data_IF_801615808611
#
_entry.id   IF_801615808611
#
_cell.length_a   1.000
_cell.length_b   1.000
_cell.length_c   1.000
_cell.angle_alpha   90.00
_cell.angle_beta   90.00
_cell.angle_gamma   90.00
#
_symmetry.space_group_name_H-M   'P 1'
#
loop_
_entity.id
_entity.type
_entity.pdbx_description
1 polymer ?
#
# COMPACT_ATOMS: atom_id res chain seq x y z
N UNK A 1 -20.67 0.84 -1.60
CA UNK A 1 -19.35 -0.06 -1.71
C UNK A 1 -17.57 0.60 -0.79
N UNK A 2 -16.86 0.67 0.09
CA UNK A 2 -15.73 0.83 0.35
C UNK A 2 -14.87 0.65 -0.32
N UNK A 3 -14.16 1.02 -1.20
CA UNK A 3 -12.75 0.57 -1.90
C UNK A 3 -11.48 0.35 -0.68
N UNK A 4 -10.68 -0.53 -0.89
CA UNK A 4 -9.62 -0.90 -0.17
C UNK A 4 -8.37 -0.47 -0.57
N UNK A 5 -8.05 0.52 -0.02
CA UNK A 5 -6.65 1.43 -0.33
C UNK A 5 -5.71 1.39 1.00
N UNK A 6 -4.83 0.65 1.24
CA UNK A 6 -4.09 0.21 2.00
C UNK A 6 -3.10 1.39 2.72
N UNK A 7 -2.43 2.03 1.84
CA UNK A 7 -1.86 3.48 1.83
C UNK A 7 -2.95 4.32 2.96
N UNK A 8 -4.16 4.81 2.12
CA UNK A 8 -5.04 5.34 2.82
C UNK A 8 -5.79 5.18 4.17
N UNK A 9 -5.89 3.24 4.21
CA UNK A 9 -6.40 3.15 5.80
C UNK A 9 -5.21 3.26 6.42
N UNK A 10 -4.34 2.99 6.16
CA UNK A 10 -2.91 3.07 7.02
C UNK A 10 -2.94 4.66 7.49
N UNK A 11 -2.98 5.56 6.62
CA UNK A 11 -3.25 7.04 6.88
C UNK A 11 -4.17 7.28 7.79
N UNK A 12 -5.66 7.02 7.72
CA UNK A 12 -6.52 7.04 8.55
C UNK A 12 -6.13 6.84 9.98
N UNK A 13 -5.76 5.53 10.02
CA UNK A 13 -5.50 4.81 11.40
C UNK A 13 -4.23 6.04 11.92
N UNK A 14 -3.28 6.50 11.40
CA UNK A 14 -1.98 6.89 11.94
C UNK A 14 -2.65 8.88 12.09
N UNK A 15 -3.50 9.12 11.56
CA UNK A 15 -3.88 10.32 11.66
C UNK A 15 -4.92 10.37 12.88
N UNK A 16 -5.48 9.23 13.12
CA UNK A 16 -6.52 8.89 14.33
C UNK A 16 -5.46 8.42 15.70
N UNK A 17 -4.54 8.05 15.58
CA UNK A 17 -3.65 7.48 16.52
C UNK A 17 -3.08 9.03 16.68
N UNK A 18 -2.44 9.63 15.91
CA UNK A 18 -2.32 10.88 16.10
C UNK A 18 -3.00 12.26 17.22
N UNK A 19 -4.15 12.22 16.86
CA UNK A 19 -5.13 13.19 17.49
C UNK A 19 -5.43 12.66 18.51
N UNK A 20 -5.88 11.08 18.71
CA UNK A 20 -6.42 10.25 20.34
C UNK A 20 -5.41 9.83 21.09
N UNK A 21 -4.27 9.73 20.86
CA UNK A 21 -3.60 8.78 21.47
C UNK A 21 -3.22 9.70 23.34
N UNK A 22 -2.50 9.52 24.32
CA UNK A 22 -1.96 9.94 25.57
C UNK A 22 -0.94 10.53 25.27
N UNK A 23 0.09 10.17 24.58
CA UNK A 23 1.66 11.09 24.35
C UNK A 23 1.63 11.15 22.74
N UNK A 24 2.02 12.20 21.99
CA UNK A 24 2.59 12.33 20.60
C UNK A 24 3.77 11.03 20.41
N UNK A 25 3.84 10.98 18.81
CA UNK A 25 4.70 9.65 18.54
C UNK A 25 5.63 9.85 18.46
N UNK A 26 6.85 9.00 18.78
CA UNK A 26 8.33 9.79 19.22
C UNK A 26 9.05 9.34 17.83
N UNK A 27 9.70 9.82 16.86
CA UNK A 27 10.69 9.91 16.07
C UNK A 27 12.46 9.82 16.74
N UNK A 28 12.96 8.88 16.64
CA UNK A 28 14.28 8.79 16.98
C UNK A 28 14.45 9.22 18.40
N UNK A 29 13.57 8.87 19.67
CA UNK A 29 13.54 9.64 20.50
C UNK A 29 13.21 11.46 20.32
N UNK A 30 12.39 11.56 19.62
CA UNK A 30 12.35 13.18 19.89
C UNK A 30 10.44 13.36 19.38
N UNK A 31 9.93 14.43 20.34
CA UNK A 31 8.43 14.42 19.94
C UNK A 31 7.84 14.92 18.60
N UNK A 32 7.31 14.54 17.81
CA UNK A 32 6.57 15.05 16.61
C UNK A 32 5.62 16.06 17.18
N UNK A 33 6.33 17.45 16.97
CA UNK A 33 5.20 18.55 17.19
C UNK A 33 4.72 19.04 16.18
N UNK A 34 3.84 18.74 15.57
CA UNK A 34 2.86 19.78 14.44
C UNK A 34 1.18 19.57 14.44
N UNK A 35 0.83 20.49 13.77
CA UNK A 35 -0.50 20.33 13.83
C UNK A 35 -1.29 18.61 12.71
N UNK A 36 -2.28 18.56 13.34
CA UNK A 36 -2.92 17.40 12.23
C UNK A 36 -2.52 17.34 11.19
N UNK A 37 -3.35 18.47 10.62
CA UNK A 37 -3.13 19.32 8.75
C UNK A 37 -1.64 19.21 8.49
N UNK A 38 -0.70 19.31 9.60
CA UNK A 38 0.65 19.56 9.29
C UNK A 38 1.44 18.07 8.80
N UNK A 39 0.69 17.02 9.82
CA UNK A 39 0.83 15.68 9.59
C UNK A 39 0.78 15.06 8.86
N UNK A 40 -0.94 15.11 8.05
CA UNK A 40 -1.51 14.64 7.31
C UNK A 40 -0.85 15.02 5.73
N UNK A 41 -0.52 16.12 5.93
CA UNK A 41 0.66 16.75 4.54
C UNK A 41 1.15 16.29 4.33
N UNK A 42 2.36 16.01 5.31
CA UNK A 42 3.41 14.87 5.35
C UNK A 42 3.26 13.53 4.80
N UNK A 43 2.54 13.19 5.68
CA UNK A 43 2.39 11.18 5.26
C UNK A 43 1.49 11.59 3.75
N UNK A 44 0.83 12.17 3.32
CA UNK A 44 0.25 12.37 1.83
C UNK A 44 1.48 12.43 0.75
N UNK A 45 2.90 13.14 1.27
CA UNK A 45 3.83 13.09 0.57
C UNK A 45 4.28 11.75 -0.71
N UNK A 46 3.84 10.55 0.47
CA UNK A 46 3.83 9.53 -0.46
C UNK A 46 3.61 8.66 -1.79
N UNK A 47 2.33 10.13 -1.92
CA UNK A 47 2.06 10.05 -3.32
C UNK A 47 1.98 11.00 -4.42
N UNK A 48 3.46 11.71 -3.86
CA UNK A 48 4.50 12.52 -5.06
C UNK A 48 5.36 11.70 -5.38
N UNK A 49 5.53 12.13 -7.26
CA UNK A 49 5.72 11.56 -8.62
C UNK A 49 4.82 10.88 -9.70
N UNK A 50 3.93 10.52 -8.92
CA UNK A 50 2.79 10.68 -9.45
C UNK A 50 1.26 11.46 -9.56
N UNK A 51 0.99 11.95 -8.10
CA UNK A 51 0.88 13.30 -8.01
C UNK A 51 1.27 14.83 -8.24
N UNK A 52 0.77 15.32 -8.20
CA UNK A 52 1.36 16.54 -8.52
C UNK A 52 1.44 17.40 -6.47
N UNK A 53 2.84 18.28 -6.31
CA UNK A 53 2.30 18.88 -5.43
C UNK A 53 1.24 19.93 -5.26
N UNK A 54 0.68 20.39 -6.09
CA UNK A 54 -0.40 21.11 -6.14
C UNK A 54 -1.59 20.40 -5.76
N UNK A 55 -1.38 18.99 -5.93
CA UNK A 55 -2.55 18.30 -5.47
C UNK A 55 -2.83 17.67 -4.48
N UNK A 56 -1.06 17.34 -3.77
CA UNK A 56 -1.10 16.99 -2.38
C UNK A 56 -1.75 18.28 -1.50
N UNK A 57 -1.55 19.35 -1.89
CA UNK A 57 -1.93 20.83 -1.09
C UNK A 57 -3.11 20.49 -1.05
N UNK A 58 -3.97 20.63 -2.20
CA UNK A 58 -5.47 20.14 -2.24
C UNK A 58 -6.34 19.54 -1.47
N UNK A 59 -5.79 18.30 -1.68
CA UNK A 59 -6.56 17.25 -0.71
C UNK A 59 -5.87 17.52 0.71
N UNK A 60 -4.77 17.81 1.41
CA UNK A 60 -4.17 18.90 2.10
C UNK A 60 -5.49 19.78 2.83
N UNK A 61 -5.85 19.93 2.21
CA UNK A 61 -6.66 21.77 2.45
C UNK A 61 -6.06 22.33 2.54
N UNK A 62 -4.92 22.88 2.53
CA UNK A 62 -3.58 24.09 2.10
C UNK A 62 -3.04 24.04 1.25
N UNK A 63 -2.71 26.08 0.80
CA UNK A 63 -2.00 26.54 -0.14
C UNK A 63 -0.48 25.96 -0.34
N UNK A 64 -0.49 25.93 -1.58
CA UNK A 64 1.03 25.55 -2.32
C UNK A 64 2.11 25.97 -1.58
N UNK A 65 2.06 27.25 -1.55
CA UNK A 65 3.11 28.03 -0.67
C UNK A 65 3.48 27.37 1.12
N UNK A 66 2.28 27.22 1.59
CA UNK A 66 2.18 26.88 3.15
C UNK A 66 2.87 25.21 2.87
N UNK A 67 2.22 24.28 1.96
CA UNK A 67 3.28 23.43 2.11
C UNK A 67 4.06 23.07 1.57
N UNK A 68 4.72 24.01 0.49
CA UNK A 68 6.38 24.50 0.35
C UNK A 68 6.92 24.62 1.55
N UNK A 69 6.66 25.77 1.89
CA UNK A 69 7.24 26.07 3.51
C UNK A 69 7.64 25.12 4.52
N UNK A 70 6.37 23.97 4.92
CA UNK A 70 6.65 22.95 5.62
C UNK A 70 7.86 21.81 4.68
N UNK A 71 7.70 21.63 3.86
CA UNK A 71 8.98 20.80 3.14
C UNK A 71 10.73 21.36 3.34
N UNK A 72 10.65 22.28 3.92
CA UNK A 72 11.66 23.06 4.28
C UNK A 72 12.13 22.88 5.68
N UNK A 73 11.04 22.30 6.53
CA UNK A 73 11.35 21.83 8.00
C UNK A 73 11.96 21.15 8.42
N UNK A 74 13.14 20.63 8.73
CA UNK A 74 13.37 19.29 9.22
C UNK A 74 12.77 18.46 9.31
N UNK A 75 12.05 18.41 10.56
CA UNK A 75 10.74 17.89 11.24
C UNK A 75 9.79 16.99 10.11
N UNK A 76 9.19 17.89 9.30
CA UNK A 76 8.72 17.34 8.49
C UNK A 76 9.12 16.57 7.46
N UNK A 77 10.28 16.45 6.66
CA UNK A 77 11.02 15.81 6.07
C UNK A 77 11.38 14.76 7.07
N UNK A 78 11.81 14.42 7.80
CA UNK A 78 12.37 13.57 8.90
C UNK A 78 11.24 12.73 8.75
N UNK A 79 9.60 13.16 8.95
CA UNK A 79 8.36 12.36 9.38
C UNK A 79 7.66 11.62 8.24
N UNK A 80 8.41 12.47 6.63
CA UNK A 80 7.83 11.62 5.66
C UNK A 80 8.80 10.80 4.79
N UNK A 81 10.30 10.96 5.92
CA UNK A 81 11.10 9.41 5.12
C UNK A 81 10.53 8.50 6.63
N UNK A 82 10.48 8.53 7.88
CA UNK A 82 9.85 7.72 8.67
C UNK A 82 8.73 7.24 8.29
N UNK A 83 7.32 7.30 7.89
CA UNK A 83 6.36 6.62 7.04
C UNK A 83 7.06 6.03 6.38
N UNK A 84 7.87 5.99 5.46
CA UNK A 84 7.59 5.33 4.33
C UNK A 84 8.20 4.12 4.65
N UNK A 85 8.97 3.52 6.06
CA UNK A 85 9.79 2.64 6.71
C UNK A 85 8.75 1.86 6.97
N UNK A 86 7.30 2.67 8.24
CA UNK A 86 6.41 2.00 9.15
C UNK A 86 5.46 1.85 7.72
N UNK A 87 4.76 2.26 6.77
CA UNK A 87 4.12 1.45 5.45
C UNK A 87 4.54 0.59 5.15
N UNK A 88 5.68 0.51 4.55
CA UNK A 88 6.50 -0.43 4.13
C UNK A 88 6.39 -1.53 4.77
N UNK A 89 6.11 -1.47 6.20
CA UNK A 89 6.27 -3.00 7.21
C UNK A 89 4.51 -2.99 6.66
N UNK A 90 3.94 -1.87 7.17
CA UNK A 90 2.00 -2.21 7.53
C UNK A 90 2.26 -3.27 5.85
N UNK A 91 2.25 -2.93 4.79
CA UNK A 91 1.64 -3.21 3.57
C UNK A 91 2.39 -4.47 3.47
N UNK A 92 3.45 -4.74 3.85
CA UNK A 92 4.11 -6.44 3.61
C UNK A 92 3.12 -7.38 4.80
N UNK A 93 3.04 -7.14 5.92
CA UNK A 93 2.12 -7.36 6.79
C UNK A 93 0.62 -7.86 6.71
N UNK A 94 0.33 -6.96 5.50
CA UNK A 94 -1.04 -6.25 5.39
C UNK A 94 -1.09 -7.33 4.01
N UNK A 95 -0.28 -7.78 3.25
CA UNK A 95 -0.30 -8.81 2.05
C UNK A 95 -0.27 -10.30 2.98
N UNK A 96 1.16 -10.18 3.72
CA UNK A 96 1.44 -11.57 3.79
C UNK A 96 0.11 -12.55 4.93
N UNK A 97 -1.05 -11.68 5.63
CA UNK A 97 -1.72 -11.93 6.89
C UNK A 97 -2.71 -12.17 6.12
N UNK A 98 -3.99 -10.97 5.59
CA UNK A 98 -4.94 -10.84 5.24
C UNK A 98 -5.15 -11.60 3.56
N UNK A 99 -6.29 -12.40 3.31
CA UNK A 99 -7.22 -12.67 2.08
C UNK A 99 -7.56 -11.22 1.89
N UNK A 100 -7.63 -11.54 0.22
CA UNK A 100 -8.54 -9.56 -0.44
C UNK A 100 -8.94 -10.51 -1.07
N UNK A 101 -10.37 -9.74 -1.43
CA UNK A 101 -11.19 -9.85 -3.14
C UNK A 101 -10.76 -9.61 -4.42
N UNK A 102 -10.80 -10.13 -5.33
CA UNK A 102 -10.41 -9.89 -6.72
C UNK A 102 -10.46 -8.29 -7.10
N UNK A 103 -11.50 -7.75 -6.56
CA UNK A 103 -11.69 -6.29 -6.38
C UNK A 103 -10.68 -5.60 -5.87
N UNK A 104 -10.59 -5.84 -4.48
CA UNK A 104 -9.67 -5.05 -3.45
C UNK A 104 -7.88 -5.54 -3.69
N UNK A 105 -7.79 -6.68 -4.90
CA UNK A 105 -6.28 -6.51 -5.09
C UNK A 105 -6.08 -5.69 -6.26
N UNK A 106 -6.87 -5.45 -7.17
CA UNK A 106 -7.09 -4.28 -7.90
C UNK A 106 -6.42 -3.10 -7.12
N UNK A 107 -7.27 -2.63 -6.84
CA UNK A 107 -7.55 -1.27 -5.67
C UNK A 107 -6.32 -0.96 -5.20
N UNK A 108 -5.78 -2.17 -4.60
CA UNK A 108 -4.67 -2.44 -3.75
C UNK A 108 -3.80 -2.09 -4.48
N UNK A 109 -3.17 -3.02 -5.69
CA UNK A 109 -2.52 -3.08 -6.46
C UNK A 109 -2.08 -1.52 -7.56
N UNK A 110 -3.37 -0.73 -7.87
CA UNK A 110 -3.44 0.26 -8.30
C UNK A 110 -2.89 1.76 -7.69
N UNK A 111 -3.40 1.59 -6.05
CA UNK A 111 -2.95 2.92 -5.16
C UNK A 111 -1.67 2.19 -4.97
N UNK A 112 -0.84 1.37 -4.79
CA UNK A 112 0.48 1.05 -5.04
C UNK A 112 1.27 1.58 -5.63
N UNK A 113 0.72 1.06 -7.07
CA UNK A 113 1.55 1.99 -8.42
C UNK A 113 1.05 3.73 -8.82
N UNK A 114 0.42 4.27 -7.39
CA UNK A 114 0.24 5.50 -7.30
C UNK A 114 1.26 6.20 -6.55
N UNK A 115 1.95 5.23 -5.70
CA UNK A 115 2.89 6.03 -4.69
C UNK A 115 4.23 6.17 -5.42
N UNK A 116 5.19 6.78 -4.67
CA UNK A 116 6.44 7.37 -4.93
C UNK A 116 7.37 6.16 -4.92
N UNK A 117 8.37 6.83 -5.99
CA UNK A 117 9.06 5.07 -6.96
C UNK A 117 9.85 4.98 -5.65
N UNK A 118 10.52 5.41 -4.84
CA UNK A 118 11.37 5.25 -3.73
C UNK A 118 10.82 4.06 -2.95
N UNK A 119 9.34 4.42 -2.68
CA UNK A 119 8.62 3.61 -1.28
C UNK A 119 7.94 2.12 -2.26
N UNK A 120 7.61 2.38 -3.32
CA UNK A 120 7.18 1.21 -4.25
C UNK A 120 8.10 0.03 -4.47
N UNK A 121 9.67 0.90 -4.95
CA UNK A 121 10.97 0.28 -5.23
C UNK A 121 11.76 -0.38 -3.87
N UNK A 122 11.24 0.02 -2.33
CA UNK A 122 11.42 -0.84 -1.90
C UNK A 122 10.99 -1.98 -1.15
N UNK A 123 9.20 -1.71 -1.44
CA UNK A 123 8.54 -2.28 -0.65
C UNK A 123 8.05 -3.59 -1.98
N UNK A 124 8.41 -3.54 -3.05
CA UNK A 124 8.00 -3.91 -4.28
C UNK A 124 9.30 -5.46 -4.18
N UNK A 125 10.60 -4.90 -4.10
CA UNK A 125 11.94 -5.94 -4.08
C UNK A 125 11.64 -7.03 -2.98
N UNK A 126 11.83 -6.52 -1.86
CA UNK A 126 11.13 -7.32 -0.50
C UNK A 126 10.21 -8.23 -0.77
N UNK A 127 9.15 -7.50 -1.30
CA UNK A 127 8.09 -9.04 -1.36
C UNK A 127 8.26 -9.59 -2.74
N UNK A 128 8.88 -9.33 -3.71
CA UNK A 128 9.18 -9.89 -4.84
C UNK A 128 10.36 -11.50 -4.36
N UNK A 129 10.89 -10.57 -3.82
CA UNK A 129 12.08 -11.68 -3.06
C UNK A 129 11.77 -12.59 -2.29
N UNK A 130 10.22 -12.48 -1.31
CA UNK A 130 9.90 -13.33 -0.43
C UNK A 130 9.13 -14.20 -1.40
N UNK A 131 8.38 -13.50 -2.40
CA UNK A 131 7.42 -14.40 -3.37
C UNK A 131 7.89 -15.45 -4.58
N UNK A 132 9.29 -14.66 -4.85
CA UNK A 132 10.27 -15.68 -6.08
C UNK A 132 10.49 -17.27 -5.21
N UNK A 133 11.30 -16.58 -3.83
CA UNK A 133 11.56 -17.72 -2.90
C UNK A 133 10.41 -18.85 -2.66
N UNK A 134 9.31 -18.18 -2.22
CA UNK A 134 8.23 -19.27 -2.39
C UNK A 134 8.22 -19.99 -3.13
N UNK A 135 7.72 -19.47 -4.14
CA UNK A 135 7.29 -20.11 -5.78
C UNK A 135 8.57 -21.16 -5.78
N UNK A 136 9.80 -20.70 -5.93
CA UNK A 136 10.97 -21.90 -5.99
C UNK A 136 10.61 -23.16 -5.48
N UNK A 137 10.40 -22.55 -3.60
CA UNK A 137 10.74 -23.85 -3.15
C UNK A 137 9.26 -24.86 -3.15
N UNK A 138 7.68 -23.93 -3.20
CA UNK A 138 6.78 -25.22 -3.66
C UNK A 138 7.19 -25.92 -5.01
N UNK A 139 7.86 -25.15 -6.33
CA UNK A 139 8.29 -25.67 -7.18
C UNK A 139 9.11 -27.10 -7.27
N UNK A 140 10.02 -27.12 -6.05
CA UNK A 140 10.78 -28.06 -5.66
C UNK A 140 9.88 -28.96 -5.16
N UNK A 141 9.42 -28.77 -4.13
CA UNK A 141 8.35 -29.52 -3.36
C UNK A 141 7.69 -30.24 -4.87
N UNK A 142 7.03 -29.69 -5.42
CA UNK A 142 6.28 -30.54 -6.18
C UNK A 142 6.53 -31.88 -6.87
N UNK A 143 8.53 -30.67 -7.25
CA UNK A 143 8.95 -32.01 -8.19
C UNK A 143 8.75 -33.16 -7.81
N UNK A 144 9.95 -33.05 -6.24
CA UNK A 144 10.13 -34.05 -5.44
C UNK A 144 9.10 -34.83 -4.57
N UNK A 145 7.25 -34.69 -5.38
CA UNK A 145 6.61 -34.75 -4.23
C UNK A 145 6.16 -34.87 -2.93
N UNK A 146 6.75 -33.86 -2.42
CA UNK A 146 6.63 -33.25 -1.16
C UNK A 146 5.40 -33.08 -0.61
N UNK A 147 4.99 -33.13 0.60
CA UNK A 147 3.75 -32.26 0.92
C UNK A 147 3.59 -30.51 0.35
N UNK A 148 3.19 -29.96 0.09
CA UNK A 148 2.51 -28.64 -0.05
C UNK A 148 1.99 -28.04 1.37
N UNK A 149 2.71 -27.19 1.99
CA UNK A 149 1.91 -26.64 3.15
C UNK A 149 0.58 -25.84 2.80
N UNK A 150 -0.38 -25.72 3.47
CA UNK A 150 -1.69 -24.83 2.65
C UNK A 150 -1.23 -23.23 3.40
N UNK A 151 -0.38 -23.41 4.69
CA UNK A 151 0.18 -21.63 4.65
C UNK A 151 0.64 -20.93 3.54
N UNK A 152 1.87 -21.92 3.04
CA UNK A 152 2.73 -21.59 2.05
C UNK A 152 1.86 -21.23 0.21
N UNK A 153 0.71 -22.15 0.31
CA UNK A 153 -0.03 -22.01 -0.56
C UNK A 153 -1.25 -20.92 -0.63
N UNK A 154 -1.33 -20.81 0.63
CA UNK A 154 -2.13 -19.35 0.64
C UNK A 154 -1.56 -18.22 0.76
N UNK A 155 0.07 -17.92 0.91
CA UNK A 155 1.01 -16.72 1.10
C UNK A 155 1.23 -16.79 -0.80
N UNK A 156 1.42 -17.92 -1.02
CA UNK A 156 1.53 -17.46 -2.17
C UNK A 156 0.51 -17.11 -3.68
N UNK A 157 -0.52 -17.41 -3.44
CA UNK A 157 -1.82 -17.01 -3.45
C UNK A 157 -1.33 -15.41 -3.78
N UNK A 158 -1.94 -15.05 -2.25
CA UNK A 158 -2.04 -13.66 -2.24
C UNK A 158 -0.92 -13.02 -2.90
N UNK A 159 0.35 -13.10 -2.86
CA UNK A 159 1.78 -12.80 -3.17
C UNK A 159 1.21 -12.77 -4.96
N UNK A 160 1.20 -13.69 -5.79
CA UNK A 160 1.17 -14.23 -6.84
C UNK A 160 -0.16 -13.42 -7.58
N UNK A 161 -1.51 -12.99 -6.77
CA UNK A 161 -2.44 -12.24 -7.29
C UNK A 161 -2.16 -10.54 -7.23
N UNK A 162 -1.50 -10.18 -5.98
CA UNK A 162 -1.13 -8.86 -6.17
C UNK A 162 0.08 -8.67 -6.66
N UNK A 163 1.06 -9.50 -7.26
CA UNK A 163 1.74 -8.81 -8.54
C UNK A 163 1.20 -9.62 -9.52
N UNK A 164 0.24 -10.22 -10.04
CA UNK A 164 -0.16 -9.93 -11.25
C UNK A 164 -0.80 -8.94 -11.73
N UNK A 165 -2.10 -8.36 -10.76
CA UNK A 165 -2.71 -6.73 -10.43
C UNK A 165 -1.78 -5.98 -11.17
N UNK A 166 -0.31 -6.07 -10.26
CA UNK A 166 0.68 -5.09 -10.16
C UNK A 166 1.17 -4.74 -11.74
N UNK A 167 1.24 -5.83 -12.47
CA UNK A 167 1.82 -5.82 -13.80
C UNK A 167 0.66 -5.18 -14.75
N UNK A 168 -0.68 -5.19 -14.51
CA UNK A 168 -1.35 -4.02 -15.12
C UNK A 168 -1.34 -3.27 -15.28
N UNK A 169 -0.55 -2.18 -13.87
CA UNK A 169 -0.85 -1.03 -13.69
C UNK A 169 0.71 -0.56 -14.05
N UNK A 170 1.57 -1.14 -13.44
CA UNK A 170 3.39 -0.91 -13.80
C UNK A 170 4.19 -1.95 -14.02
N UNK A 171 4.11 -2.32 -15.52
CA UNK A 171 4.89 -3.37 -16.41
C UNK A 171 6.14 -3.78 -15.55
N UNK A 172 6.65 -4.27 -15.43
CA UNK A 172 8.14 -4.56 -15.35
C UNK A 172 8.66 -6.26 -15.75
N UNK A 173 9.80 -6.14 -15.70
CA UNK A 173 10.80 -7.91 -16.41
C UNK A 173 10.17 -9.27 -15.37
N UNK A 174 9.50 -8.65 -14.87
CA UNK A 174 8.69 -9.75 -13.94
C UNK A 174 7.23 -10.80 -14.18
N UNK A 175 6.99 -9.62 -15.31
CA UNK A 175 5.88 -9.99 -15.79
C UNK A 175 6.63 -11.29 -16.56
N UNK A 176 7.25 -11.50 -17.42
CA UNK A 176 7.58 -13.04 -18.04
C UNK A 176 7.55 -13.74 -17.06
N UNK A 177 8.17 -13.52 -15.80
CA UNK A 177 8.78 -14.97 -14.78
C UNK A 177 7.03 -15.10 -14.16
N UNK A 178 6.17 -14.47 -14.04
CA UNK A 178 4.85 -14.92 -13.43
C UNK A 178 4.26 -15.66 -14.54
N UNK A 179 4.27 -15.15 -16.26
CA UNK A 179 3.13 -15.84 -17.01
C UNK A 179 4.18 -17.21 -16.95
N UNK A 180 5.51 -17.25 -17.30
CA UNK A 180 5.77 -18.30 -17.90
C UNK A 180 6.22 -19.56 -16.32
N UNK A 181 6.63 -18.87 -15.38
CA UNK A 181 6.59 -19.69 -14.11
C UNK A 181 6.07 -20.11 -13.20
N UNK A 182 5.32 -19.18 -12.90
CA UNK A 182 4.93 -18.83 -11.48
C UNK A 182 3.11 -19.31 -11.70
N UNK A 183 2.64 -18.93 -13.22
CA UNK A 183 1.02 -18.96 -13.57
C UNK A 183 0.78 -20.58 -13.94
N UNK A 184 1.83 -21.50 -14.34
CA UNK A 184 1.40 -23.23 -14.50
C UNK A 184 1.68 -23.62 -12.80
N UNK A 185 2.49 -22.85 -11.94
CA UNK A 185 2.57 -23.35 -11.05
C UNK A 185 0.92 -23.24 -9.61
N UNK A 186 0.55 -21.64 -9.92
CA UNK A 186 -0.60 -21.52 -9.65
C UNK A 186 -2.30 -22.01 -9.88
N UNK A 187 -1.45 -22.64 -11.36
CA UNK A 187 -2.90 -23.48 -11.74
C UNK A 187 -3.17 -24.73 -11.75
N UNK A 188 -1.49 -25.02 -11.53
CA UNK A 188 -1.71 -27.00 -11.43
C UNK A 188 -1.36 -27.27 -9.88
N UNK A 189 -1.41 -26.51 -9.14
CA UNK A 189 -0.78 -26.99 -7.90
C UNK A 189 -1.72 -26.18 -6.92
N UNK A 190 -1.84 -24.55 -6.77
CA UNK A 190 -1.91 -24.06 -5.52
C UNK A 190 -2.95 -23.94 -5.91
N UNK A 191 -3.95 -23.45 -6.81
CA UNK A 191 -5.50 -23.18 -6.74
C UNK A 191 -6.08 -24.67 -6.64
N UNK A 192 -5.82 -25.76 -7.05
CA UNK A 192 -6.64 -27.05 -6.94
C UNK A 192 -6.81 -27.50 -5.39
N UNK A 193 -5.35 -27.48 -5.18
CA UNK A 193 -5.06 -27.95 -3.62
C UNK A 193 -5.60 -27.59 -2.45
N UNK A 194 -5.96 -25.59 -2.82
CA UNK A 194 -6.94 -24.74 -2.36
C UNK A 194 -8.52 -24.88 -2.40
N UNK A 195 -8.53 -26.11 -3.10
CA UNK A 195 -10.14 -25.77 -3.37
C UNK A 195 -10.71 -24.75 -4.13
N UNK A 196 -9.79 -23.93 -4.75
CA UNK A 196 -10.29 -22.49 -5.22
C UNK A 196 -11.03 -22.95 -6.92
N UNK A 197 -11.84 -22.31 -7.24
CA UNK A 197 -11.68 -22.07 -9.31
C UNK A 197 -11.10 -21.48 -9.24
N UNK A 198 -10.08 -22.06 -10.26
CA UNK A 198 -9.20 -21.23 -10.93
C UNK A 198 -8.98 -20.04 -11.27
N UNK A 199 -7.68 -19.55 -11.39
CA UNK A 199 -7.50 -17.73 -11.57
C UNK A 199 -7.90 -17.14 -12.74
N UNK A 200 -8.78 -17.78 -13.19
CA UNK A 200 -9.60 -17.51 -14.47
C UNK A 200 -10.94 -16.99 -14.06
N UNK A 201 -11.16 -16.87 -12.95
CA UNK A 201 -11.91 -16.17 -11.97
C UNK A 201 -12.36 -15.02 -12.80
N UNK A 202 -13.94 -14.69 -13.68
CA UNK A 202 -14.22 -13.88 -14.37
C UNK A 202 -14.29 -12.78 -13.87
N UNK A 203 -14.61 -12.32 -12.25
CA UNK A 203 -14.28 -11.50 -11.57
C UNK A 203 -12.83 -11.12 -11.21
N UNK A 204 -12.51 -11.93 -11.63
CA UNK A 204 -10.53 -11.00 -11.40
C UNK A 204 -10.02 -10.38 -12.72
N UNK A 205 -10.98 -11.25 -13.50
CA UNK A 205 -10.40 -10.45 -15.34
C UNK A 205 -11.37 -9.10 -15.46
N UNK A 206 -12.44 -9.41 -15.19
CA UNK A 206 -13.34 -8.10 -15.43
C UNK A 206 -12.99 -7.01 -14.18
N UNK A 207 -12.56 -7.12 -13.42
CA UNK A 207 -11.91 -6.33 -12.34
C UNK A 207 -10.56 -5.55 -13.41
N UNK A 208 -10.20 -6.10 -14.28
CA UNK A 208 -9.01 -5.72 -14.75
C UNK A 208 -9.10 -3.99 -15.84
N UNK A 209 -9.92 -4.69 -16.46
CA UNK A 209 -10.96 -3.58 -17.47
C UNK A 209 -11.24 -2.90 -16.80
N UNK A 210 -12.30 -3.04 -15.33
CA UNK A 210 -12.58 -1.85 -14.60
C UNK A 210 -12.10 -1.14 -13.82
N UNK A 211 -10.85 -1.50 -12.77
CA UNK A 211 -9.96 -0.26 -12.74
C UNK A 211 -8.82 0.04 -13.40
N UNK A 212 -9.26 1.23 -13.88
CA UNK A 212 -7.96 1.78 -14.95
C UNK A 212 -7.41 3.14 -13.23
N UNK A 213 -6.03 3.38 -14.30
CA UNK A 213 -5.46 4.07 -12.75
C UNK A 213 -6.37 5.35 -12.55
N UNK A 214 -6.72 5.85 -14.04
CA UNK A 214 -7.58 7.47 -13.46
C UNK A 214 -8.42 7.49 -12.48
N UNK A 215 -9.10 6.01 -12.94
CA UNK A 215 -10.62 5.95 -11.87
C UNK A 215 -10.09 5.45 -10.54
N UNK A 216 -9.18 4.86 -10.20
CA UNK A 216 -8.25 4.63 -8.97
C UNK A 216 -7.76 6.22 -8.52
N UNK A 217 -7.45 6.87 -9.42
CA UNK A 217 -6.85 8.22 -8.27
C UNK A 217 -7.73 9.14 -8.45
N UNK A 218 -9.03 8.71 -8.98
CA UNK A 218 -10.29 9.66 -8.82
C UNK A 218 -11.28 9.58 -7.40
N UNK A 219 -11.25 8.26 -7.41
CA UNK A 219 -11.86 7.44 -6.19
C UNK A 219 -10.95 8.05 -4.35
N UNK A 220 -9.47 7.49 -4.98
CA UNK A 220 -8.26 7.12 -4.12
C UNK A 220 -8.69 9.27 -3.21
N UNK A 221 -8.50 10.30 -4.15
CA UNK A 221 -8.34 11.74 -3.73
C UNK A 221 -10.11 11.93 -3.55
N UNK A 222 -11.42 11.42 -4.11
CA UNK A 222 -12.59 11.77 -2.89
C UNK A 222 -11.77 10.83 -1.05
N UNK A 223 -11.32 9.41 -1.37
CA UNK A 223 -11.05 9.09 0.33
C UNK A 223 -10.51 9.74 0.95
N UNK A 224 -9.26 10.16 0.41
CA UNK A 224 -8.55 10.97 1.34
C UNK A 224 -8.64 12.47 1.23
N UNK A 225 -9.36 13.09 0.72
CA UNK A 225 -10.05 14.44 1.23
C UNK A 225 -10.98 14.17 2.71
N UNK A 226 -12.00 13.47 2.83
CA UNK A 226 -12.81 12.99 3.42
C UNK A 226 -12.10 12.50 5.18
N UNK A 227 -10.75 11.88 4.72
CA UNK A 227 -9.84 11.08 5.81
C UNK A 227 -9.49 12.84 6.35
N UNK A 228 -8.82 13.59 5.56
CA UNK A 228 -8.44 14.64 6.29
C UNK A 228 -9.06 15.69 6.99
N UNK A 229 -10.53 15.55 5.75
CA UNK A 229 -11.60 16.70 6.44
C UNK A 229 -11.96 16.46 8.18
N UNK A 230 -11.95 15.05 8.40
CA UNK A 230 -12.40 14.09 10.09
C UNK A 230 -11.16 14.69 10.60
N UNK A 231 -10.15 14.99 10.68
CA UNK A 231 -8.94 14.98 11.26
C UNK A 231 -8.56 16.64 11.27
N UNK A 232 -8.50 17.16 10.43
CA UNK A 232 -7.50 18.77 10.24
C UNK A 232 -7.65 19.51 10.82
N UNK A 233 -9.39 19.79 11.30
CA UNK A 233 -9.68 20.85 12.24
C UNK A 233 -10.04 20.52 13.61
N UNK A 234 -9.40 19.30 13.88
CA UNK A 234 -9.01 18.52 15.44
C UNK A 234 -7.91 19.64 16.08
N UNK A 235 -8.52 19.87 17.43
CA UNK A 235 -7.01 20.23 17.82
C UNK A 235 -6.26 18.96 18.53
N UNK A 236 -4.79 18.63 19.05
CA UNK A 236 -4.13 17.38 19.55
C UNK A 236 -4.37 17.04 20.78
N UNK A 237 -4.44 16.16 21.24
CA UNK A 237 -4.86 16.21 22.67
C UNK A 237 -4.08 16.49 24.03
N UNK A 238 -2.71 16.91 22.84
CA UNK A 238 -1.16 17.42 24.10
C UNK A 238 -1.35 18.75 23.95
N UNK A 239 -2.03 20.20 24.14
CA UNK A 239 -1.50 21.41 24.00
C UNK A 239 -0.49 21.54 24.77
N UNK A 240 0.26 21.40 25.72
CA UNK A 240 1.55 21.54 26.55
C UNK A 240 3.09 21.05 25.62
N UNK A 241 2.73 20.72 24.26
CA UNK A 241 3.93 20.70 23.31
C UNK A 241 3.80 21.22 21.84
N UNK A 242 3.15 22.27 21.89
CA UNK A 242 3.07 22.73 20.82
C UNK A 242 3.39 24.08 21.15
N UNK A 243 5.27 24.38 20.99
CA UNK A 243 5.65 25.84 21.50
C UNK A 243 7.04 26.09 20.22
#
# INVERSE_FOLDING_TARGET
MSSMFLYQKWLQDRLHDYVTAASPPRLKGRHISMAPQQYGAALLQAYLGQASLPWVADIAGVTLETLKEWRRQPEFLLLMDWSKALFSQFFRESLELNDYSPKEVYEIAGEFALLEDSLRVGIRTKLYGLFRNLGESLLSRRFHGLTLEKSDLRLFKRLFLFFWALESYWPSPARKRLEETFLPLARDAVWPRLGLPGWEDEEFFAASSRYSLSYLHGLLAVQLRETLSLYGSRTCAYPGYLH
#
